data_IF_143708919729
#
_entry.id   IF_143708919729
#
_cell.length_a   1.000
_cell.length_b   1.000
_cell.length_c   1.000
_cell.angle_alpha   90.00
_cell.angle_beta   90.00
_cell.angle_gamma   90.00
#
_symmetry.space_group_name_H-M   'P 1'
#
loop_
_entity.id
_entity.type
_entity.pdbx_description
1 polymer ?
#
# COMPACT_ATOMS: atom_id res chain seq x y z
N UNK A 1 1.87 18.84 -3.53
CA UNK A 1 2.73 18.30 -1.84
C UNK A 1 1.61 18.92 -0.60
N UNK A 2 1.45 18.14 0.57
CA UNK A 2 0.77 19.17 1.45
C UNK A 2 1.94 20.26 2.05
N UNK A 3 1.19 20.67 2.64
CA UNK A 3 1.86 22.51 2.76
C UNK A 3 1.95 22.82 4.61
N UNK A 4 0.53 21.86 5.16
CA UNK A 4 0.78 22.00 6.59
C UNK A 4 0.53 20.70 6.92
N UNK A 5 0.97 20.75 8.58
CA UNK A 5 1.11 19.45 9.12
C UNK A 5 -0.73 18.19 8.55
N UNK A 6 -1.59 19.75 9.16
CA UNK A 6 -2.91 18.54 8.91
C UNK A 6 -2.91 18.41 7.55
N UNK A 7 -2.54 18.99 6.42
CA UNK A 7 -2.55 18.22 5.34
C UNK A 7 -1.80 16.84 5.15
N UNK A 8 -0.66 16.98 5.46
CA UNK A 8 0.15 16.07 5.74
C UNK A 8 -0.65 14.59 6.30
N UNK A 9 -1.31 14.77 7.67
CA UNK A 9 -2.17 13.94 8.18
C UNK A 9 -3.37 13.03 7.04
N UNK A 10 -3.86 14.36 6.35
CA UNK A 10 -5.13 13.72 5.70
C UNK A 10 -4.56 12.66 4.58
N UNK A 11 -3.59 13.54 3.95
CA UNK A 11 -2.73 12.39 2.94
C UNK A 11 -2.31 11.45 3.41
N UNK A 12 -1.91 11.14 4.54
CA UNK A 12 -1.11 9.81 5.48
C UNK A 12 -2.51 9.05 5.48
N UNK A 13 -3.38 9.78 5.28
CA UNK A 13 -4.46 8.87 6.30
C UNK A 13 -5.33 8.06 4.31
N UNK A 14 -5.45 9.08 3.54
CA UNK A 14 -6.09 8.69 2.51
C UNK A 14 -5.00 8.00 1.42
N UNK A 15 -3.74 7.86 1.69
CA UNK A 15 -2.57 7.22 1.15
C UNK A 15 -2.84 5.69 1.51
N UNK A 16 -2.67 5.49 2.99
CA UNK A 16 -3.04 4.44 3.72
C UNK A 16 -4.20 3.49 3.28
N UNK A 17 -5.60 4.30 3.36
CA UNK A 17 -6.94 3.68 2.80
C UNK A 17 -6.37 3.06 1.54
N UNK A 18 -6.21 4.10 0.31
CA UNK A 18 -6.20 3.49 -0.87
C UNK A 18 -5.13 2.39 -1.18
N UNK A 19 -3.91 2.28 -0.48
CA UNK A 19 -2.75 1.17 -0.63
C UNK A 19 -3.60 0.04 0.09
N UNK A 20 -4.05 0.59 1.52
CA UNK A 20 -4.84 -1.24 1.94
C UNK A 20 -5.81 -1.81 1.10
N UNK A 21 -6.78 -0.99 0.29
CA UNK A 21 -7.86 -1.54 -0.17
C UNK A 21 -7.38 -1.78 -1.49
N UNK A 22 -6.37 -1.32 -1.75
CA UNK A 22 -6.12 -1.73 -3.91
C UNK A 22 -4.90 -3.09 -3.14
N UNK A 23 -4.09 -3.29 -2.18
CA UNK A 23 -3.58 -4.52 -1.90
C UNK A 23 -4.41 -5.68 -1.34
N UNK A 24 -5.81 -5.29 -0.89
CA UNK A 24 -6.53 -6.27 -0.69
C UNK A 24 -7.13 -6.79 -1.50
N UNK A 25 -7.49 -5.83 -2.74
CA UNK A 25 -8.44 -6.36 -3.79
C UNK A 25 -7.45 -7.65 -4.57
N UNK A 26 -6.23 -7.31 -4.72
CA UNK A 26 -5.10 -8.09 -5.32
C UNK A 26 -5.25 -9.12 -4.71
N UNK A 27 -5.21 -9.28 -2.87
CA UNK A 27 -4.93 -10.34 -1.81
C UNK A 27 -6.10 -11.82 -2.30
N UNK A 28 -7.15 -10.77 -1.87
CA UNK A 28 -8.76 -11.63 -1.57
C UNK A 28 -9.00 -12.35 -3.46
N UNK A 29 -8.22 -11.22 -4.61
CA UNK A 29 -8.64 -12.14 -5.78
C UNK A 29 -7.53 -13.17 -5.51
N UNK A 30 -6.58 -13.15 -5.17
CA UNK A 30 -5.37 -14.56 -5.14
C UNK A 30 -6.20 -15.52 -4.47
N UNK A 31 -6.25 -15.17 -3.16
CA UNK A 31 -6.49 -16.36 -2.65
C UNK A 31 -8.44 -17.24 -3.10
N UNK A 32 -9.15 -16.42 -3.63
CA UNK A 32 -10.21 -16.52 -4.25
C UNK A 32 -10.05 -17.82 -5.75
N UNK A 33 -8.57 -17.44 -5.71
CA UNK A 33 -8.14 -17.94 -7.55
C UNK A 33 -8.30 -17.45 -8.59
N UNK A 34 -8.83 -16.75 -9.05
CA UNK A 34 -9.73 -15.52 -9.49
C UNK A 34 -8.28 -15.39 -10.69
N UNK A 35 -7.32 -14.96 -10.45
CA UNK A 35 -5.94 -14.50 -11.44
C UNK A 35 -5.22 -16.04 -11.64
N UNK A 36 -5.76 -17.39 -10.80
CA UNK A 36 -4.52 -18.37 -11.33
C UNK A 36 -6.00 -19.06 -12.10
N UNK A 37 -7.05 -18.90 -11.99
CA UNK A 37 -8.24 -19.99 -13.49
C UNK A 37 -7.65 -19.37 -14.76
N UNK A 38 -8.49 -20.22 -15.67
CA UNK A 38 -8.27 -20.43 -17.23
C UNK A 38 -9.09 -18.96 -17.35
N UNK A 39 -10.25 -18.33 -17.31
CA UNK A 39 -10.42 -17.07 -17.00
C UNK A 39 -9.78 -15.86 -16.42
N UNK A 40 -8.85 -15.96 -16.01
CA UNK A 40 -7.99 -14.93 -15.17
C UNK A 40 -8.67 -13.56 -14.91
N UNK A 41 -8.68 -12.37 -15.02
CA UNK A 41 -9.41 -11.03 -14.89
C UNK A 41 -10.90 -11.29 -14.94
N UNK A 42 -11.21 -12.19 -16.03
CA UNK A 42 -12.66 -12.27 -16.62
C UNK A 42 -13.60 -12.69 -15.12
N UNK A 43 -12.70 -13.30 -14.46
CA UNK A 43 -13.87 -14.28 -13.31
C UNK A 43 -14.03 -13.48 -12.05
N UNK A 44 -13.48 -11.95 -12.28
CA UNK A 44 -13.19 -11.23 -10.92
C UNK A 44 -15.08 -10.97 -10.74
N UNK A 45 -15.53 -10.54 -9.37
CA UNK A 45 -16.87 -10.55 -8.67
C UNK A 45 -16.68 -10.06 -8.03
N UNK A 46 -18.01 -9.46 -7.66
CA UNK A 46 -18.23 -8.36 -6.70
C UNK A 46 -17.86 -8.74 -4.76
N UNK A 47 -18.24 -9.77 -5.04
CA UNK A 47 -17.51 -10.44 -3.61
C UNK A 47 -16.09 -10.24 -3.43
N UNK A 48 -15.07 -10.34 -4.15
CA UNK A 48 -13.62 -9.90 -4.18
C UNK A 48 -13.60 -8.30 -3.50
N UNK A 49 -14.34 -7.69 -4.03
CA UNK A 49 -14.21 -6.18 -3.57
C UNK A 49 -14.81 -5.74 -2.32
N UNK A 50 -16.29 -6.75 -1.80
CA UNK A 50 -16.68 -6.34 -0.45
C UNK A 50 -16.46 -7.30 0.48
N UNK A 51 -15.19 -8.59 -0.25
CA UNK A 51 -14.11 -9.37 1.10
C UNK A 51 -13.02 -8.40 1.72
N UNK A 52 -12.44 -7.96 0.25
CA UNK A 52 -11.39 -6.35 0.42
C UNK A 52 -11.40 -5.62 1.32
N UNK A 53 -12.75 -5.21 1.11
CA UNK A 53 -13.73 -3.59 1.79
C UNK A 53 -13.25 -3.66 3.50
N UNK A 54 -13.71 -5.05 4.08
CA UNK A 54 -14.02 -6.02 5.06
C UNK A 54 -12.02 -5.63 5.91
N UNK A 55 -11.38 -6.54 5.14
CA UNK A 55 -9.93 -6.47 5.34
C UNK A 55 -9.53 -5.32 5.33
N UNK A 56 -9.73 -4.86 4.00
CA UNK A 56 -8.79 -3.27 4.28
C UNK A 56 -9.46 -2.04 5.47
N UNK A 57 -10.48 -2.41 6.23
CA UNK A 57 -11.26 -2.05 7.09
C UNK A 57 -10.22 -1.91 8.38
N UNK A 58 -9.30 -2.51 8.83
CA UNK A 58 -8.27 -2.69 9.71
C UNK A 58 -7.40 -2.72 9.10
N UNK A 59 -7.16 -2.98 7.97
CA UNK A 59 -5.45 -2.94 7.42
C UNK A 59 -4.94 -1.39 7.24
N UNK A 60 -5.53 -0.70 6.80
CA UNK A 60 -5.40 0.55 7.10
C UNK A 60 -4.76 1.34 7.41
N UNK A 61 -4.76 1.15 9.51
CA UNK A 61 -4.88 1.65 10.28
C UNK A 61 -3.23 1.03 10.59
N UNK A 62 -2.71 -0.26 10.23
CA UNK A 62 -1.75 -0.89 9.93
C UNK A 62 -0.40 -0.26 9.54
N UNK A 63 -1.42 -0.12 7.82
CA UNK A 63 -0.47 0.94 7.31
C UNK A 63 -0.23 2.26 7.50
N UNK A 64 -0.70 2.91 8.30
CA UNK A 64 -1.40 4.26 8.43
C UNK A 64 0.72 4.51 9.73
N UNK A 65 0.23 3.57 10.70
CA UNK A 65 1.03 3.27 11.90
C UNK A 65 2.19 3.36 11.53
N UNK A 66 3.00 1.99 10.79
CA UNK A 66 4.07 1.48 10.29
C UNK A 66 4.33 2.76 9.25
N UNK A 67 3.77 3.29 8.17
CA UNK A 67 4.06 4.38 7.56
C UNK A 67 4.58 5.76 8.44
N UNK A 68 4.44 5.77 9.78
CA UNK A 68 4.66 6.87 10.33
C UNK A 68 5.64 6.80 11.18
N UNK A 69 5.44 5.28 11.65
CA UNK A 69 6.60 5.20 12.55
C UNK A 69 8.46 4.70 11.58
N UNK A 70 8.46 4.61 10.86
CA UNK A 70 9.35 3.99 9.60
C UNK A 70 9.34 3.94 8.73
N UNK A 71 8.58 3.72 8.08
CA UNK A 71 8.18 3.77 5.95
C UNK A 71 8.64 4.98 5.78
N UNK A 72 8.01 6.29 5.51
CA UNK A 72 8.30 7.29 5.17
C UNK A 72 9.25 7.68 5.45
N UNK A 73 10.06 7.58 7.24
CA UNK A 73 11.11 8.24 7.32
C UNK A 73 12.73 7.28 6.64
N UNK A 74 12.48 6.23 6.59
CA UNK A 74 13.13 5.27 6.06
C UNK A 74 13.37 5.36 4.12
N UNK A 75 11.83 5.61 3.91
CA UNK A 75 11.95 5.16 2.24
C UNK A 75 12.38 6.56 2.03
N UNK A 76 11.82 7.63 2.38
CA UNK A 76 12.65 9.00 2.10
C UNK A 76 14.65 9.31 2.27
N UNK A 77 15.27 8.55 3.14
CA UNK A 77 16.66 8.26 3.50
C UNK A 77 17.08 7.51 2.24
N UNK A 78 16.41 6.37 1.97
CA UNK A 78 16.85 5.68 0.76
C UNK A 78 16.91 6.54 -0.23
N UNK A 79 15.57 7.05 -1.09
CA UNK A 79 15.66 8.12 -1.96
C UNK A 79 16.90 8.56 -1.86
N UNK A 80 16.84 9.17 -1.00
CA UNK A 80 17.94 10.59 -0.99
C UNK A 80 19.26 9.70 -1.32
N UNK A 81 19.83 9.21 -1.19
CA UNK A 81 20.99 8.37 -1.60
C UNK A 81 20.69 7.69 -2.61
N UNK A 82 19.83 7.90 -3.77
CA UNK A 82 19.52 7.48 -4.68
C UNK A 82 19.50 8.09 -5.76
N UNK A 83 18.85 9.20 -5.73
CA UNK A 83 18.81 10.83 -6.22
C UNK A 83 18.63 12.05 -5.62
N UNK A 84 19.54 12.54 -6.69
CA UNK A 84 20.07 14.03 -6.56
C UNK A 84 19.03 15.38 -5.82
N UNK A 85 18.77 16.44 -5.42
CA UNK A 85 17.94 17.57 -5.86
C UNK A 85 18.43 18.14 -6.71
N UNK A 86 19.09 18.14 -7.58
CA UNK A 86 18.55 18.43 -9.14
C UNK A 86 18.53 17.64 -9.95
N UNK A 87 17.97 16.79 -9.80
CA UNK A 87 17.23 15.52 -10.92
C UNK A 87 16.12 16.10 -10.93
N UNK A 88 15.18 15.19 -12.06
CA UNK A 88 13.72 15.60 -12.25
C UNK A 88 12.74 15.79 -11.24
N UNK A 89 12.22 16.29 -10.75
CA UNK A 89 10.92 16.29 -9.73
C UNK A 89 9.85 14.99 -9.98
N UNK A 90 10.17 14.40 -11.46
CA UNK A 90 9.58 13.15 -11.51
C UNK A 90 10.38 11.66 -10.82
N UNK A 91 11.63 11.81 -11.23
CA UNK A 91 12.57 10.61 -11.14
C UNK A 91 12.74 11.14 -9.14
N UNK A 92 12.59 12.10 -8.55
CA UNK A 92 12.72 12.25 -6.99
C UNK A 92 11.08 11.58 -6.55
N UNK A 93 10.08 11.87 -7.32
CA UNK A 93 8.62 11.05 -6.80
C UNK A 93 8.66 9.58 -6.67
N UNK A 94 9.62 8.98 -8.33
CA UNK A 94 9.56 7.60 -8.81
C UNK A 94 10.36 6.83 -7.19
N UNK A 95 11.35 7.73 -7.21
CA UNK A 95 12.88 6.87 -6.29
C UNK A 95 11.94 7.04 -4.60
N UNK A 96 11.32 7.80 -4.62
CA UNK A 96 10.78 7.90 -3.06
C UNK A 96 9.47 6.90 -2.78
N UNK A 97 8.78 6.71 -3.99
CA UNK A 97 7.37 6.08 -3.89
C UNK A 97 8.34 4.33 -3.84
N UNK A 98 8.97 3.86 -4.70
CA UNK A 98 9.93 3.14 -4.50
C UNK A 98 10.40 2.67 -3.42
N UNK A 99 11.41 3.71 -3.03
CA UNK A 99 12.04 3.40 -2.06
C UNK A 99 11.20 3.56 -0.65
N UNK A 100 9.58 3.82 -0.65
CA UNK A 100 9.24 3.67 0.73
C UNK A 100 8.45 2.25 0.44
N UNK A 101 7.70 1.86 -0.73
CA UNK A 101 7.26 0.52 -1.04
C UNK A 101 8.15 -0.32 -0.77
N UNK A 102 9.72 -0.67 -0.96
CA UNK A 102 10.36 -1.16 -0.45
C UNK A 102 10.94 -1.79 1.00
N UNK A 103 10.26 -0.43 1.75
CA UNK A 103 10.20 -0.84 3.07
C UNK A 103 9.28 -1.00 3.78
N UNK A 104 7.62 -0.79 3.38
CA UNK A 104 6.54 -1.00 3.47
C UNK A 104 5.99 -2.48 3.26
N UNK A 105 6.44 -2.75 2.30
CA UNK A 105 5.89 -4.10 1.67
C UNK A 105 6.51 -4.96 2.71
N UNK A 106 7.70 -5.54 3.33
CA UNK A 106 7.65 -6.35 3.75
C UNK A 106 7.93 -6.15 5.14
N UNK A 107 7.35 -4.80 5.61
CA UNK A 107 6.98 -4.80 6.70
C UNK A 107 5.05 -5.19 6.87
N UNK A 108 4.20 -4.95 6.09
CA UNK A 108 2.76 -4.86 5.71
C UNK A 108 2.70 -6.45 5.29
N UNK A 109 3.58 -7.33 4.40
CA UNK A 109 3.32 -8.62 4.05
C UNK A 109 3.31 -9.67 5.18
N UNK A 110 4.69 -9.07 6.91
CA UNK A 110 4.83 -9.95 7.86
C UNK A 110 3.48 -9.48 8.70
N UNK A 111 2.74 -8.67 8.42
CA UNK A 111 1.58 -8.20 9.59
C UNK A 111 0.36 -9.34 8.66
N UNK A 112 0.67 -9.12 7.17
CA UNK A 112 -0.90 -10.26 7.09
C UNK A 112 -0.02 -11.32 6.68
N UNK A 113 0.61 -11.97 6.78
CA UNK A 113 1.33 -13.23 7.42
C UNK A 113 0.71 -13.34 8.69
N UNK A 114 1.40 -12.90 9.68
CA UNK A 114 0.73 -13.18 10.65
C UNK A 114 -0.74 -12.85 11.36
N UNK A 115 -1.47 -12.07 10.90
CA UNK A 115 -2.55 -11.81 11.07
C UNK A 115 -3.53 -13.14 10.17
N UNK A 116 -3.27 -13.25 8.97
CA UNK A 116 -3.92 -14.16 8.12
C UNK A 116 -3.86 -15.52 8.38
N UNK A 117 -2.43 -15.67 8.21
CA UNK A 117 -1.63 -17.09 8.21
C UNK A 117 -1.70 -17.46 9.07
N UNK A 118 -1.06 -17.09 10.44
CA UNK A 118 -1.33 -17.53 11.98
C UNK A 118 -1.88 -17.50 12.90
N UNK A 119 -2.79 -16.28 12.72
CA UNK A 119 -4.11 -16.29 14.25
C UNK A 119 -5.10 -16.76 13.54
N UNK A 120 -5.12 -16.55 12.24
CA UNK A 120 -6.53 -16.54 11.06
C UNK A 120 -6.47 -17.91 10.40
N UNK A 121 -5.74 -18.19 9.90
CA UNK A 121 -5.58 -19.71 8.93
C UNK A 121 -4.81 -20.42 10.01
N UNK A 122 -4.64 -20.31 11.40
CA UNK A 122 -4.28 -21.36 12.14
C UNK A 122 -2.95 -22.36 11.62
N UNK A 123 -1.69 -21.68 11.01
CA UNK A 123 -0.92 -22.08 10.18
C UNK A 123 0.26 -22.03 11.19
N UNK A 124 1.07 -23.27 11.25
CA UNK A 124 2.04 -23.41 12.39
C UNK A 124 3.01 -22.04 12.32
N UNK A 125 3.49 -21.69 13.27
CA UNK A 125 4.92 -20.38 12.88
C UNK A 125 6.35 -20.53 12.65
N UNK A 126 6.58 -21.62 12.51
CA UNK A 126 7.73 -22.79 12.25
C UNK A 126 7.41 -22.04 10.32
N UNK A 127 6.52 -21.69 10.04
CA UNK A 127 6.42 -21.66 8.54
C UNK A 127 6.58 -20.27 8.19
N UNK A 128 6.63 -19.43 9.09
CA UNK A 128 5.94 -18.03 9.16
C UNK A 128 7.55 -17.50 8.24
N UNK A 129 8.69 -17.38 8.13
CA UNK A 129 9.55 -17.05 7.36
C UNK A 129 9.45 -17.44 5.57
N UNK A 130 8.72 -18.68 5.85
CA UNK A 130 8.84 -18.81 3.81
C UNK A 130 7.34 -18.09 3.43
N UNK A 131 6.64 -18.03 4.54
CA UNK A 131 4.90 -17.13 3.98
C UNK A 131 5.26 -16.32 4.20
N UNK A 132 6.08 -15.52 4.72
CA UNK A 132 6.74 -14.02 4.41
C UNK A 132 7.38 -13.75 3.62
N UNK A 133 8.25 -14.68 3.18
CA UNK A 133 8.95 -14.38 1.74
C UNK A 133 8.44 -14.39 0.51
N UNK A 134 7.17 -15.41 0.47
CA UNK A 134 6.25 -15.70 -0.77
C UNK A 134 5.65 -14.71 -0.63
N UNK A 135 4.70 -14.08 0.32
CA UNK A 135 3.73 -12.91 0.83
C UNK A 135 4.77 -11.22 0.12
N UNK A 136 5.57 -11.37 0.59
CA UNK A 136 6.51 -9.90 0.26
C UNK A 136 6.78 -10.01 -1.83
N UNK A 137 7.32 -11.36 -2.44
CA UNK A 137 7.60 -11.68 -3.49
C UNK A 137 6.30 -10.89 -4.36
N UNK A 138 5.11 -11.86 -4.14
CA UNK A 138 4.02 -11.94 -4.42
C UNK A 138 3.01 -10.34 -4.39
N UNK A 139 3.39 -10.19 -3.47
CA UNK A 139 2.81 -8.38 -3.23
C UNK A 139 3.73 -6.76 -3.89
N UNK A 140 4.97 -7.47 -3.66
CA UNK A 140 5.84 -6.48 -4.30
C UNK A 140 5.94 -5.42 -5.59
N UNK A 141 5.47 -6.42 -6.42
CA UNK A 141 5.35 -5.91 -8.05
C UNK A 141 4.22 -4.99 -8.15
N UNK A 142 2.99 -5.76 -7.16
CA UNK A 142 1.19 -5.42 -7.32
C UNK A 142 1.85 -3.57 -6.16
N UNK A 143 2.16 -3.64 -5.26
CA UNK A 143 2.53 -2.52 -4.52
C UNK A 143 3.48 -1.36 -5.01
N UNK A 144 4.29 -2.14 -6.02
CA UNK A 144 4.76 -0.69 -6.68
C UNK A 144 4.08 -0.28 -7.49
N UNK A 145 3.56 -1.04 -8.37
CA UNK A 145 2.43 -0.38 -9.49
C UNK A 145 1.20 0.80 -8.67
N UNK A 146 0.45 -0.21 -7.83
CA UNK A 146 -0.64 -0.01 -7.26
C UNK A 146 -0.07 1.95 -6.63
N UNK A 147 0.97 1.94 -6.25
CA UNK A 147 1.73 2.99 -5.08
C UNK A 147 1.78 4.64 -6.47
N UNK A 148 2.33 3.75 -7.44
CA UNK A 148 2.86 4.95 -8.34
C UNK A 148 1.61 4.75 -9.06
N UNK A 149 0.81 4.60 -9.78
CA UNK A 149 -0.27 4.56 -10.79
C UNK A 149 -1.55 4.87 -10.46
N UNK A 150 -1.72 4.57 -9.23
CA UNK A 150 -3.47 4.71 -8.59
C UNK A 150 -3.05 5.12 -7.30
N UNK A 151 -2.90 4.46 -6.47
CA UNK A 151 -2.52 5.15 -5.00
C UNK A 151 -2.06 6.71 -5.26
N UNK A 152 -1.12 7.00 -5.24
CA UNK A 152 -0.09 8.12 -5.58
C UNK A 152 -1.15 8.80 -5.88
N UNK A 153 -1.37 9.03 -7.11
CA UNK A 153 -2.37 10.16 -7.94
C UNK A 153 -3.47 10.21 -7.47
N UNK A 154 -4.28 9.60 -6.73
CA UNK A 154 -6.05 9.04 -6.32
C UNK A 154 -5.50 9.98 -5.02
N UNK A 155 -4.51 9.73 -4.15
CA UNK A 155 -4.28 10.82 -2.57
C UNK A 155 -4.33 11.98 -3.21
N UNK A 156 -3.55 12.41 -4.36
CA UNK A 156 -2.89 13.95 -4.08
C UNK A 156 -3.85 14.70 -4.77
N UNK A 157 -5.26 13.72 -5.56
CA UNK A 157 -6.08 14.03 -6.51
C UNK A 157 -7.19 14.74 -5.27
N UNK A 158 -7.82 13.86 -4.29
CA UNK A 158 -8.53 13.80 -3.07
C UNK A 158 -8.02 14.70 -2.75
N UNK A 159 -6.89 15.27 -2.17
CA UNK A 159 -6.48 16.12 -1.17
C UNK A 159 -6.63 17.79 -1.46
N UNK A 160 -6.48 17.76 -3.39
CA UNK A 160 -6.56 19.20 -3.75
C UNK A 160 -8.59 19.29 -3.82
N UNK A 161 -8.79 18.12 -3.98
CA UNK A 161 -10.27 18.48 -3.90
C UNK A 161 -10.68 18.75 -2.60
N UNK A 162 -10.63 18.19 -1.31
CA UNK A 162 -10.72 18.23 0.04
C UNK A 162 -10.51 19.89 0.15
N UNK A 163 -9.00 20.13 -0.15
CA UNK A 163 -8.58 21.30 0.39
C UNK A 163 -8.55 22.54 -0.52
N UNK A 164 -9.53 22.82 -2.03
CA UNK A 164 -10.02 23.71 -2.81
C UNK A 164 -11.15 24.38 -2.41
N UNK A 165 -11.99 23.52 -2.17
CA UNK A 165 -13.20 24.08 -1.06
C UNK A 165 -13.09 24.80 -0.08
N UNK A 166 -11.61 24.74 0.74
CA UNK A 166 -11.58 25.79 1.79
C UNK A 166 -10.80 27.18 0.98
N UNK A 167 -10.55 27.10 0.07
CA UNK A 167 -9.89 28.26 -0.52
C UNK A 167 -11.21 29.62 -0.76
N UNK A 168 -12.18 29.23 -0.96
CA UNK A 168 -13.55 29.83 -1.43
C UNK A 168 -14.32 30.26 -0.40
N UNK A 169 -14.17 30.16 0.80
CA UNK A 169 -14.61 31.02 2.51
C UNK A 169 -13.42 32.01 2.48
#
# INVERSE_FOLDING_TARGET
MPKTKGQGLVFGILMSVTMAYGMEVYNVALKSGVLLGVGGLSDMRNTVFLGALKEAAYMWLFVFLFSNLWGNRLGAKLAARLVSQQDSPFLQMLARSGCTVLVMCPTMSLVAAVLFQVILGHQPVVQLPAMWVGTVLKNFPMALLWNLFAAGPASRGLLRLIFAKKNFE
#
